data_IF_026853876699
#
_entry.id   IF_026853876699
#
_cell.length_a   1.000
_cell.length_b   1.000
_cell.length_c   1.000
_cell.angle_alpha   90.00
_cell.angle_beta   90.00
_cell.angle_gamma   90.00
#
_symmetry.space_group_name_H-M   'P 1'
#
loop_
_entity.id
_entity.type
_entity.pdbx_description
1 polymer ?
#
# COMPACT_ATOMS: atom_id res chain seq x y z
N UNK A 1 8.24 35.19 -9.48
CA UNK A 1 8.02 34.77 -8.04
C UNK A 1 9.81 35.38 -7.84
N UNK A 2 9.83 36.03 -6.60
CA UNK A 2 11.21 36.34 -5.81
C UNK A 2 12.04 35.50 -5.18
N UNK A 3 13.22 35.33 -5.27
CA UNK A 3 14.00 34.40 -4.18
C UNK A 3 13.99 35.10 -2.52
N UNK A 4 13.23 36.03 -2.38
CA UNK A 4 12.80 36.66 -1.03
C UNK A 4 11.31 35.68 -0.65
N UNK A 5 10.44 35.84 -1.72
CA UNK A 5 9.90 34.70 -1.11
C UNK A 5 9.78 33.46 -1.28
N UNK A 6 10.29 33.16 -1.50
CA UNK A 6 10.77 31.93 -1.28
C UNK A 6 10.87 31.54 -0.18
N UNK A 7 12.18 32.02 0.40
CA UNK A 7 12.77 31.95 1.47
C UNK A 7 11.76 32.33 2.91
N UNK A 8 10.78 33.18 2.65
CA UNK A 8 9.56 33.56 3.31
C UNK A 8 8.49 31.70 3.35
N UNK A 9 8.42 31.62 2.63
CA UNK A 9 8.00 30.07 2.25
C UNK A 9 8.62 28.83 2.79
N UNK A 10 10.21 28.90 2.72
CA UNK A 10 10.62 27.92 3.45
C UNK A 10 10.69 28.21 5.03
N UNK A 11 10.93 30.24 5.72
CA UNK A 11 10.86 29.92 6.87
C UNK A 11 9.22 29.90 7.62
N UNK A 12 8.28 30.15 6.84
CA UNK A 12 6.52 29.60 7.12
C UNK A 12 6.60 27.86 7.29
N UNK A 13 7.40 26.85 6.47
CA UNK A 13 6.85 25.88 6.41
C UNK A 13 7.81 25.45 7.57
N UNK A 14 8.91 25.74 7.46
CA UNK A 14 9.94 25.55 9.01
C UNK A 14 9.02 25.64 10.45
N UNK A 15 8.12 26.74 10.54
CA UNK A 15 7.60 27.64 12.39
C UNK A 15 5.74 26.25 11.86
N UNK A 16 5.73 26.14 10.82
CA UNK A 16 4.11 25.84 10.93
C UNK A 16 4.58 24.23 11.66
N UNK A 17 4.82 23.25 11.08
CA UNK A 17 5.29 22.26 11.42
C UNK A 17 4.28 21.46 10.56
N UNK A 18 4.52 21.63 8.36
CA UNK A 18 3.74 21.26 8.09
C UNK A 18 4.73 19.94 6.85
N UNK A 19 4.45 19.00 7.23
CA UNK A 19 5.34 17.90 6.46
C UNK A 19 5.35 17.68 5.15
N UNK A 20 4.47 18.31 4.28
CA UNK A 20 4.12 18.62 2.72
C UNK A 20 3.64 19.70 2.37
N UNK A 21 3.79 20.83 1.51
CA UNK A 21 3.08 21.75 1.00
C UNK A 21 3.10 21.66 -0.48
N UNK A 22 2.16 21.48 -1.80
CA UNK A 22 1.98 21.63 -2.61
C UNK A 22 1.26 22.48 -3.14
N UNK A 23 1.70 23.54 -3.77
CA UNK A 23 0.89 24.87 -4.62
C UNK A 23 1.35 24.79 -6.09
N UNK A 24 0.28 24.95 -6.66
CA UNK A 24 -0.16 24.57 -7.96
C UNK A 24 -0.55 25.93 -8.73
N UNK A 25 -0.15 27.09 -9.76
CA UNK A 25 -0.67 27.85 -10.52
C UNK A 25 -0.70 27.76 -11.95
N UNK A 26 -1.51 28.12 -12.67
CA UNK A 26 -1.17 28.08 -14.05
C UNK A 26 0.03 28.16 -14.82
N UNK A 27 0.96 29.25 -14.08
CA UNK A 27 2.26 29.21 -14.11
C UNK A 27 3.68 28.87 -13.46
N UNK A 28 3.18 27.78 -12.90
CA UNK A 28 4.49 27.82 -11.43
C UNK A 28 3.67 26.37 -11.23
N UNK A 29 4.40 25.53 -10.40
CA UNK A 29 4.06 24.21 -9.68
C UNK A 29 5.51 24.21 -8.57
N UNK A 30 5.22 24.07 -7.46
CA UNK A 30 5.89 23.90 -6.04
C UNK A 30 5.47 23.02 -4.95
N UNK A 31 6.38 21.97 -4.96
CA UNK A 31 6.57 20.94 -4.06
C UNK A 31 7.34 20.94 -2.98
N UNK A 32 7.44 21.41 -1.51
CA UNK A 32 8.08 21.10 -0.25
C UNK A 32 7.80 19.94 0.80
N UNK A 33 8.77 19.12 0.77
CA UNK A 33 8.49 18.08 1.70
C UNK A 33 9.69 18.17 3.05
N UNK A 34 9.09 17.54 3.91
CA UNK A 34 10.18 17.22 5.16
C UNK A 34 9.92 16.27 5.47
N UNK A 35 11.49 15.97 5.58
CA UNK A 35 11.84 14.47 6.08
C UNK A 35 12.55 14.31 7.35
N UNK A 36 11.33 14.27 8.87
CA UNK A 36 11.47 13.20 9.53
C UNK A 36 11.51 12.19 10.10
N UNK A 37 12.89 11.85 9.72
CA UNK A 37 12.85 10.68 10.44
C UNK A 37 13.52 10.28 11.71
N UNK A 38 11.81 10.14 12.43
CA UNK A 38 11.60 9.41 13.42
C UNK A 38 11.28 7.89 13.38
N UNK A 39 11.92 6.80 13.19
CA UNK A 39 11.01 4.99 13.66
C UNK A 39 11.19 5.10 14.58
N UNK A 40 10.44 5.18 15.25
CA UNK A 40 9.94 4.54 16.77
C UNK A 40 10.36 2.78 16.30
N UNK A 41 11.04 2.33 17.02
CA UNK A 41 11.36 1.16 17.45
C UNK A 41 10.04 0.50 18.28
N UNK A 42 9.47 -0.46 17.92
CA UNK A 42 8.00 -1.06 18.98
C UNK A 42 8.87 -1.66 20.07
N UNK A 43 8.60 -1.33 21.18
CA UNK A 43 9.42 -1.70 22.59
C UNK A 43 8.38 -3.22 22.95
N UNK A 44 9.39 -3.95 22.91
CA UNK A 44 9.31 -5.42 23.31
C UNK A 44 8.45 -5.80 24.64
N UNK A 45 7.10 -6.44 24.52
CA UNK A 45 6.38 -6.60 26.11
C UNK A 45 6.94 -7.41 26.49
N UNK A 46 7.13 -7.98 27.65
CA UNK A 46 7.74 -8.75 28.45
C UNK A 46 6.76 -9.77 28.81
N UNK A 47 7.08 -11.48 28.54
CA UNK A 47 6.01 -11.63 28.66
C UNK A 47 6.24 -12.74 30.09
N UNK A 48 5.32 -12.34 31.19
CA UNK A 48 5.52 -12.90 32.47
C UNK A 48 5.31 -14.66 32.14
N UNK A 49 6.49 -15.08 33.54
CA UNK A 49 6.85 -16.18 33.73
C UNK A 49 5.26 -17.15 34.23
N UNK A 50 4.97 -18.74 34.23
CA UNK A 50 4.21 -19.65 34.41
C UNK A 50 4.28 -19.79 35.70
N UNK A 51 3.45 -19.61 36.75
CA UNK A 51 3.26 -20.42 37.83
C UNK A 51 2.67 -21.31 38.05
N UNK A 52 3.64 -22.46 38.43
CA UNK A 52 2.98 -23.60 38.90
C UNK A 52 1.56 -24.06 39.27
N UNK A 53 0.13 -24.65 39.17
CA UNK A 53 0.04 -25.36 40.12
C UNK A 53 -0.94 -27.07 39.15
N UNK A 54 -1.31 -27.29 40.93
CA UNK A 54 -1.40 -28.88 40.73
C UNK A 54 -2.59 -29.40 40.03
N UNK A 55 -2.35 -30.77 39.40
CA UNK A 55 -3.31 -31.34 38.63
C UNK A 55 -4.55 -31.83 39.32
N UNK A 56 -5.67 -31.66 37.99
CA UNK A 56 -6.91 -31.87 38.59
C UNK A 56 -7.75 -32.30 37.18
N UNK A 57 -8.08 -33.73 37.11
CA UNK A 57 -9.58 -34.09 36.44
C UNK A 57 -9.68 -33.96 34.90
N UNK A 58 -9.31 -34.92 34.27
CA UNK A 58 -9.49 -34.56 32.84
C UNK A 58 -11.21 -34.83 32.35
N UNK A 59 -11.88 -34.55 31.55
CA UNK A 59 -12.27 -34.97 30.61
C UNK A 59 -12.38 -35.28 29.31
N UNK A 60 -12.39 -35.84 28.09
CA UNK A 60 -12.59 -37.05 26.90
C UNK A 60 -11.93 -36.39 25.67
N UNK A 61 -11.11 -36.48 25.18
CA UNK A 61 -10.50 -35.90 23.71
C UNK A 61 -11.75 -36.18 22.87
N UNK A 62 -12.46 -34.68 22.12
CA UNK A 62 -12.72 -34.79 21.52
C UNK A 62 -11.88 -34.55 20.01
N UNK A 63 -11.64 -35.58 18.73
CA UNK A 63 -10.84 -35.61 18.20
C UNK A 63 -11.36 -34.16 16.54
N UNK A 64 -10.01 -33.71 16.92
CA UNK A 64 -9.99 -32.40 16.05
C UNK A 64 -9.24 -32.85 15.12
N UNK A 65 -10.15 -32.32 13.61
CA UNK A 65 -9.46 -32.41 12.24
C UNK A 65 -8.07 -32.22 11.91
N UNK A 66 -7.68 -32.72 10.52
CA UNK A 66 -6.08 -32.28 10.57
C UNK A 66 -6.41 -30.94 10.28
N UNK A 67 -5.46 -29.64 10.71
CA UNK A 67 -5.10 -28.75 9.74
C UNK A 67 -4.51 -28.85 9.27
N UNK A 68 -4.48 -27.84 7.58
CA UNK A 68 -4.14 -28.26 6.01
C UNK A 68 -2.33 -27.36 6.67
N UNK A 69 -1.36 -28.11 6.25
CA UNK A 69 -0.49 -27.50 6.16
C UNK A 69 -0.10 -25.61 5.43
N UNK A 70 0.35 -24.71 6.43
CA UNK A 70 0.83 -23.66 6.38
C UNK A 70 1.84 -23.66 5.00
N UNK A 71 1.32 -22.94 4.14
CA UNK A 71 2.82 -22.64 2.66
C UNK A 71 3.73 -22.26 2.96
N UNK A 72 4.32 -22.61 3.28
CA UNK A 72 6.06 -22.30 3.36
C UNK A 72 6.16 -20.65 2.54
N UNK A 73 6.89 -20.04 3.20
CA UNK A 73 7.17 -18.35 2.49
C UNK A 73 7.98 -18.40 1.35
N UNK A 74 7.72 -18.22 0.11
CA UNK A 74 7.96 -18.11 -1.27
C UNK A 74 9.52 -17.66 -1.04
N UNK A 75 10.23 -17.61 -1.99
CA UNK A 75 11.88 -16.92 -1.43
C UNK A 75 11.61 -15.54 -1.98
N UNK A 76 12.32 -14.62 -1.10
CA UNK A 76 12.21 -13.64 -1.18
C UNK A 76 13.12 -12.63 -2.36
N UNK A 77 12.49 -12.71 -3.48
CA UNK A 77 12.67 -12.16 -4.53
C UNK A 77 13.29 -10.70 -4.46
N UNK A 78 14.18 -10.23 -4.94
CA UNK A 78 15.16 -9.22 -4.61
C UNK A 78 14.21 -7.88 -5.34
N UNK A 79 13.70 -7.44 -4.48
CA UNK A 79 12.72 -6.32 -4.53
C UNK A 79 13.14 -5.00 -5.36
N UNK A 80 15.04 -4.90 -5.00
CA UNK A 80 15.89 -3.57 -5.59
C UNK A 80 15.25 -2.95 -6.68
N UNK A 81 14.57 -3.82 -7.68
CA UNK A 81 14.56 -3.28 -8.76
C UNK A 81 12.79 -2.89 -9.41
N UNK A 82 11.70 -3.04 -8.24
CA UNK A 82 10.48 -3.44 -8.65
C UNK A 82 9.90 -1.91 -8.39
N UNK A 83 8.65 -1.53 -9.28
CA UNK A 83 8.04 -0.31 -9.24
C UNK A 83 7.18 -0.68 -8.72
N UNK A 84 6.19 0.66 -7.69
CA UNK A 84 5.01 0.53 -7.40
C UNK A 84 3.62 1.18 -7.77
N UNK A 85 2.79 0.54 -8.37
CA UNK A 85 1.20 1.08 -8.84
C UNK A 85 0.63 1.59 -7.34
N UNK A 86 0.65 2.89 -7.27
CA UNK A 86 -0.33 3.73 -6.01
C UNK A 86 -1.72 3.91 -6.35
N UNK A 87 -2.35 3.65 -4.86
CA UNK A 87 -3.93 4.59 -4.87
C UNK A 87 -3.64 5.43 -5.16
N UNK A 88 -4.18 6.26 -5.87
CA UNK A 88 -4.36 7.90 -5.57
C UNK A 88 -5.21 8.44 -4.88
N UNK A 89 -6.48 7.23 -3.68
CA UNK A 89 -7.44 7.70 -3.68
C UNK A 89 -8.06 6.66 -2.64
N UNK A 90 -8.92 7.14 -1.70
CA UNK A 90 -9.51 6.59 -0.66
C UNK A 90 -10.51 5.48 -1.16
N UNK A 91 -10.78 4.67 -1.11
CA UNK A 91 -12.36 3.74 -1.93
C UNK A 91 -11.88 1.92 -1.79
N UNK A 92 -13.06 1.43 -2.75
CA UNK A 92 -12.64 0.17 -2.57
C UNK A 92 -11.74 -0.44 -3.79
N UNK A 93 -11.20 -0.99 -3.75
CA UNK A 93 -9.98 -1.80 -4.57
C UNK A 93 -11.13 -2.90 -5.66
N UNK A 94 -10.97 -2.66 -7.30
CA UNK A 94 -11.50 -4.28 -8.15
C UNK A 94 -10.70 -4.53 -8.93
N UNK A 95 -10.08 -5.44 -8.92
CA UNK A 95 -9.65 -5.99 -10.68
C UNK A 95 -10.68 -6.01 -11.69
N UNK A 96 -11.92 -5.55 -12.02
CA UNK A 96 -12.79 -5.72 -12.85
C UNK A 96 -13.33 -4.66 -13.53
N UNK A 97 -14.47 -4.45 -14.12
CA UNK A 97 -15.20 -3.49 -14.36
C UNK A 97 -16.79 -3.91 -13.79
N UNK A 98 -16.98 -5.31 -13.73
CA UNK A 98 -17.83 -5.88 -13.43
C UNK A 98 -17.58 -7.13 -12.52
N UNK A 99 -18.22 -7.72 -12.05
CA UNK A 99 -17.89 -9.49 -11.44
C UNK A 99 -18.21 -10.72 -12.66
N UNK A 100 -18.44 -10.04 -13.72
CA UNK A 100 -18.85 -10.90 -15.11
C UNK A 100 -17.34 -10.38 -16.32
N UNK A 101 -16.96 -9.34 -16.09
CA UNK A 101 -15.53 -9.08 -16.20
C UNK A 101 -14.55 -9.82 -16.12
N UNK A 102 -13.72 -10.25 -17.36
CA UNK A 102 -12.26 -10.28 -16.92
C UNK A 102 -11.65 -9.23 -15.99
N UNK A 103 -10.66 -9.68 -15.25
CA UNK A 103 -9.63 -8.76 -14.71
C UNK A 103 -8.79 -7.74 -15.77
N UNK A 104 -8.60 -6.73 -15.64
CA UNK A 104 -7.78 -5.49 -16.26
C UNK A 104 -6.12 -6.02 -16.57
N UNK A 105 -5.86 -6.28 -15.54
CA UNK A 105 -4.44 -7.24 -15.53
C UNK A 105 -4.59 -8.47 -14.52
N UNK A 106 -3.62 -10.04 -15.36
CA UNK A 106 -2.94 -10.30 -14.63
C UNK A 106 -1.69 -10.43 -13.70
N UNK A 107 -1.18 -11.31 -13.06
CA UNK A 107 0.02 -11.29 -12.92
C UNK A 107 1.26 -11.92 -13.93
N UNK A 108 1.84 -12.06 -14.83
CA UNK A 108 3.11 -11.78 -16.07
C UNK A 108 2.26 -11.08 -16.83
N UNK A 109 1.33 -9.80 -16.89
CA UNK A 109 0.88 -9.31 -18.08
C UNK A 109 1.94 -8.04 -18.46
N UNK A 110 2.19 -7.49 -19.59
CA UNK A 110 2.53 -6.28 -19.78
C UNK A 110 1.41 -5.18 -19.89
N UNK A 111 2.01 -4.43 -19.18
CA UNK A 111 1.30 -2.46 -19.19
C UNK A 111 2.33 -1.69 -19.99
N UNK A 112 1.77 -0.57 -20.50
CA UNK A 112 2.50 0.36 -20.88
C UNK A 112 1.53 1.91 -19.78
N UNK A 113 2.16 3.05 -19.55
CA UNK A 113 1.30 4.27 -19.43
C UNK A 113 0.52 4.32 -19.78
N UNK A 114 -0.41 4.82 -18.92
CA UNK A 114 -2.19 5.02 -19.76
C UNK A 114 -2.48 3.78 -19.88
N UNK A 115 -2.49 1.99 -19.05
CA UNK A 115 -3.68 1.39 -19.49
C UNK A 115 -3.99 1.22 -17.82
N UNK A 116 -5.17 0.97 -18.26
CA UNK A 116 -6.03 0.77 -17.44
C UNK A 116 -5.85 -0.43 -16.31
N UNK A 117 -5.67 -0.91 -14.86
CA UNK A 117 -4.67 -1.77 -14.16
C UNK A 117 -5.99 -2.41 -13.35
N UNK A 118 -6.87 -1.44 -12.62
CA UNK A 118 -8.06 -1.26 -12.04
C UNK A 118 -9.13 -0.52 -11.25
N UNK A 119 -9.67 -0.55 -11.40
CA UNK A 119 -11.21 0.33 -10.56
C UNK A 119 -11.21 0.95 -9.10
N UNK A 120 -10.88 1.83 -8.47
CA UNK A 120 -11.58 2.14 -7.20
C UNK A 120 -12.50 2.58 -6.91
N UNK A 121 -13.39 2.55 -6.50
CA UNK A 121 -14.78 2.95 -5.72
C UNK A 121 -14.64 3.46 -5.12
N UNK A 122 -14.89 5.20 -5.35
CA UNK A 122 -15.16 5.87 -4.18
C UNK A 122 -16.39 6.85 -4.17
N UNK A 123 -17.08 6.74 -3.11
CA UNK A 123 -18.54 8.06 -3.42
C UNK A 123 -19.82 7.25 -4.32
N UNK A 124 -19.43 5.87 -4.55
CA UNK A 124 -20.15 5.40 -5.71
C UNK A 124 -20.03 6.12 -6.95
N UNK A 125 -18.39 6.19 -7.14
CA UNK A 125 -18.07 6.39 -8.28
C UNK A 125 -16.78 5.47 -8.64
N UNK A 126 -17.18 4.88 -9.82
CA UNK A 126 -15.93 3.78 -9.93
C UNK A 126 -14.95 4.56 -11.07
N UNK A 127 -13.82 4.75 -10.13
CA UNK A 127 -12.64 5.60 -11.12
C UNK A 127 -11.68 4.83 -11.90
N UNK A 128 -11.20 4.26 -13.12
CA UNK A 128 -10.31 3.75 -13.60
C UNK A 128 -9.16 4.32 -12.86
N UNK A 129 -8.05 3.12 -12.81
CA UNK A 129 -6.76 3.83 -12.48
C UNK A 129 -5.85 3.07 -13.32
N UNK A 130 -5.35 4.27 -14.05
CA UNK A 130 -4.32 3.90 -15.42
C UNK A 130 -2.78 3.95 -14.19
N UNK A 131 -1.75 2.89 -15.25
CA UNK A 131 -0.67 2.69 -14.96
C UNK A 131 0.68 4.04 -15.53
N UNK A 132 1.12 4.60 -14.36
CA UNK A 132 2.49 5.76 -14.56
C UNK A 132 3.76 4.63 -15.22
N UNK A 133 3.42 3.15 -14.98
CA UNK A 133 4.78 2.74 -15.19
C UNK A 133 4.50 1.81 -16.35
N UNK A 134 5.62 1.45 -16.82
CA UNK A 134 5.72 0.67 -18.72
C UNK A 134 6.53 -0.69 -17.53
N UNK A 135 5.79 -2.22 -18.24
CA UNK A 135 6.48 -2.77 -17.30
C UNK A 135 5.59 -4.02 -17.49
N UNK A 136 6.09 -4.52 -16.66
CA UNK A 136 5.46 -6.26 -16.26
C UNK A 136 4.89 -6.67 -15.01
N UNK A 137 3.48 -6.91 -14.59
CA UNK A 137 2.87 -7.12 -13.32
C UNK A 137 3.67 -8.14 -12.75
N UNK A 138 4.18 -8.11 -11.71
CA UNK A 138 4.65 -9.08 -10.80
C UNK A 138 4.00 -9.64 -9.37
N UNK A 139 3.24 -8.82 -8.50
CA UNK A 139 2.32 -8.66 -8.07
C UNK A 139 1.50 -8.16 -7.86
N UNK A 140 -0.25 -8.71 -7.53
CA UNK A 140 -0.85 -7.84 -7.03
C UNK A 140 -0.91 -7.88 -6.02
N UNK A 141 -0.89 -6.71 -4.68
CA UNK A 141 -0.64 -6.31 -3.49
C UNK A 141 -2.00 -6.19 -2.91
N UNK A 142 -3.44 -6.14 -3.59
CA UNK A 142 -4.42 -6.11 -2.44
C UNK A 142 -5.83 -6.78 -2.89
N UNK A 143 -6.43 -7.72 -2.54
CA UNK A 143 -7.26 -8.92 -2.35
C UNK A 143 -8.63 -7.55 -3.50
N UNK A 144 -9.19 -8.14 -4.26
CA UNK A 144 -10.65 -7.68 -4.38
C UNK A 144 -11.44 -7.68 -3.64
N UNK A 145 -12.40 -6.45 -4.23
CA UNK A 145 -13.20 -5.82 -3.27
C UNK A 145 -12.64 -5.51 -1.80
N UNK A 146 -11.30 -4.80 -1.90
CA UNK A 146 -11.13 -4.51 0.04
C UNK A 146 -10.75 -3.30 -0.26
N UNK A 147 -11.27 -2.41 1.05
CA UNK A 147 -10.81 -1.34 1.08
C UNK A 147 -9.49 -0.52 0.79
N UNK A 148 -9.03 0.24 0.45
CA UNK A 148 -7.43 0.87 0.05
C UNK A 148 -7.62 2.58 0.65
N UNK A 149 -6.58 2.81 0.75
CA UNK A 149 -5.78 3.80 1.42
C UNK A 149 -5.13 4.60 0.16
N UNK A 150 -4.86 5.92 0.50
CA UNK A 150 -4.00 7.10 -0.35
C UNK A 150 -2.88 6.65 -0.14
N UNK A 151 -1.90 6.58 -1.13
CA UNK A 151 -0.39 5.74 -1.69
C UNK A 151 -0.34 4.47 -1.41
N UNK A 152 -1.30 3.68 -1.28
CA UNK A 152 -1.07 2.52 -0.78
C UNK A 152 -0.87 1.37 -1.75
N UNK A 153 0.16 0.82 -1.94
CA UNK A 153 0.88 0.13 -3.07
C UNK A 153 -0.30 -1.12 -3.52
N UNK A 154 -0.91 -0.84 -4.65
CA UNK A 154 -1.81 -2.07 -5.52
C UNK A 154 -1.11 -2.86 -6.37
N UNK A 155 0.24 -2.40 -7.16
CA UNK A 155 0.24 -3.88 -7.73
C UNK A 155 2.13 -3.48 -7.63
N UNK A 156 3.22 -4.31 -7.93
CA UNK A 156 4.22 -4.52 -8.01
C UNK A 156 4.80 -4.70 -9.52
N UNK A 157 5.63 -3.72 -9.99
CA UNK A 157 5.99 -3.96 -11.28
C UNK A 157 7.58 -4.05 -11.61
N UNK A 158 8.03 -5.21 -12.72
CA UNK A 158 8.71 -5.05 -13.13
C UNK A 158 9.28 -4.18 -13.84
N UNK A 159 10.14 -3.17 -13.96
CA UNK A 159 10.03 -2.15 -15.48
C UNK A 159 10.88 -2.89 -16.44
N UNK A 160 10.42 -2.51 -17.59
CA UNK A 160 10.89 -2.45 -19.04
C UNK A 160 11.10 -1.95 -19.60
#
# INVERSE_FOLDING_TARGET
MDTKDIQKLIDFISQSGLDEVNIETNDLKISVKRYSSVVAAPAVVAAPAPVAAAPAAAPAPVTAAPAAPAAAPAPKADTSNYLTIKSPMIGTFYRSGSPDNPSFVEVGDEIKTGKVVCIIEAMKLFNEIESEISGRIVKVLVENATPVEYDQPLFLVEPI
#
